data_IF_841786836846
#
_entry.id   IF_841786836846
#
_cell.length_a   1.000
_cell.length_b   1.000
_cell.length_c   1.000
_cell.angle_alpha   90.00
_cell.angle_beta   90.00
_cell.angle_gamma   90.00
#
_symmetry.space_group_name_H-M   'P 1'
#
loop_
_entity.id
_entity.type
_entity.pdbx_description
1 polymer ?
#
# COMPACT_ATOMS: atom_id res chain seq x y z
N UNK A 1 43.40 19.50 42.99
CA UNK A 1 43.08 18.64 41.87
C UNK A 1 41.74 17.84 41.81
N UNK A 2 40.55 18.37 41.27
CA UNK A 2 39.47 18.10 42.22
C UNK A 2 38.75 16.76 41.40
N UNK A 3 38.61 15.38 42.02
CA UNK A 3 37.83 14.08 41.50
C UNK A 3 36.71 14.27 41.05
N UNK A 4 35.97 15.06 39.57
CA UNK A 4 34.85 15.06 39.01
C UNK A 4 34.01 13.36 39.31
N UNK A 5 34.02 13.37 40.29
CA UNK A 5 32.81 12.31 39.84
C UNK A 5 31.37 12.63 38.84
N UNK A 6 31.68 12.50 37.83
CA UNK A 6 30.52 12.51 36.89
C UNK A 6 29.04 12.03 37.37
N UNK A 7 28.13 12.24 38.40
CA UNK A 7 27.09 11.67 38.36
C UNK A 7 26.02 11.71 37.35
N UNK A 8 25.90 10.42 37.02
CA UNK A 8 25.04 9.90 35.94
C UNK A 8 22.99 10.48 36.75
N UNK A 9 22.78 11.80 37.16
CA UNK A 9 21.75 11.94 37.06
C UNK A 9 20.74 11.33 36.30
N UNK A 10 19.58 9.78 36.81
CA UNK A 10 18.89 10.01 35.86
C UNK A 10 17.29 10.47 36.60
N UNK A 11 17.41 11.62 35.86
CA UNK A 11 16.43 12.66 36.12
C UNK A 11 15.32 11.57 34.92
N UNK A 12 14.45 10.86 35.94
CA UNK A 12 13.57 9.83 35.29
C UNK A 12 11.93 10.15 35.67
N UNK A 13 11.96 12.10 35.66
CA UNK A 13 10.41 12.14 35.63
C UNK A 13 10.36 13.68 34.77
N UNK A 14 10.23 13.07 33.34
CA UNK A 14 9.30 13.30 32.75
C UNK A 14 9.18 12.66 30.95
N UNK A 15 8.47 11.32 31.32
CA UNK A 15 7.53 11.05 30.07
C UNK A 15 6.00 10.71 30.48
N UNK A 16 5.09 10.93 29.49
CA UNK A 16 4.13 10.82 29.35
C UNK A 16 2.61 11.42 29.23
N UNK A 17 2.99 12.14 28.34
CA UNK A 17 1.04 12.43 27.91
C UNK A 17 1.24 10.86 26.29
N UNK A 18 1.45 9.59 27.48
CA UNK A 18 1.84 8.25 26.14
C UNK A 18 0.73 7.89 25.83
N UNK A 19 0.46 8.19 24.32
CA UNK A 19 -0.30 7.14 23.76
C UNK A 19 -0.14 5.69 24.16
N UNK A 20 -0.76 4.64 24.73
CA UNK A 20 -0.83 3.78 25.27
C UNK A 20 -0.35 2.64 24.64
N UNK A 21 0.02 2.83 23.30
CA UNK A 21 0.48 1.93 22.00
C UNK A 21 1.87 2.87 21.85
N UNK A 22 2.31 3.44 22.62
CA UNK A 22 3.70 3.68 22.33
C UNK A 22 4.86 2.25 23.02
N UNK A 23 5.60 2.00 21.95
CA UNK A 23 6.69 0.98 22.92
C UNK A 23 7.66 1.34 23.60
N UNK A 24 7.19 0.43 24.88
CA UNK A 24 8.00 1.45 26.00
C UNK A 24 9.75 0.62 26.47
N UNK A 25 9.80 -0.41 25.36
CA UNK A 25 11.77 -0.79 25.37
C UNK A 25 11.73 -1.54 24.22
N UNK A 26 12.82 -2.39 23.55
CA UNK A 26 13.68 -2.10 22.39
C UNK A 26 12.94 -3.41 21.67
N UNK A 27 12.55 -4.05 22.94
CA UNK A 27 11.43 -5.58 22.14
C UNK A 27 10.63 -5.29 21.68
N UNK A 28 9.43 -4.26 22.54
CA UNK A 28 8.05 -4.07 22.36
C UNK A 28 8.19 -3.20 21.06
N UNK A 29 9.17 -2.15 20.40
CA UNK A 29 9.72 -1.62 19.19
C UNK A 29 10.12 -1.92 18.07
N UNK A 30 10.36 -3.25 17.77
CA UNK A 30 10.52 -4.48 17.34
C UNK A 30 9.31 -4.81 16.60
N UNK A 31 8.94 -5.19 17.92
CA UNK A 31 7.52 -6.21 17.55
C UNK A 31 6.54 -5.28 16.80
N UNK A 32 6.48 -3.71 17.30
CA UNK A 32 5.90 -3.07 16.51
C UNK A 32 6.11 -2.17 15.21
N UNK A 33 7.50 -2.49 14.95
CA UNK A 33 7.90 -2.11 13.67
C UNK A 33 7.60 -3.18 12.96
N UNK A 34 7.65 -4.66 13.44
CA UNK A 34 7.72 -5.95 12.77
C UNK A 34 5.98 -5.64 12.03
N UNK A 35 4.78 -5.54 12.91
CA UNK A 35 3.60 -5.39 12.74
C UNK A 35 3.54 -4.39 11.91
N UNK A 36 4.11 -3.31 11.78
CA UNK A 36 3.78 -2.42 10.72
C UNK A 36 4.23 -2.34 9.69
N UNK A 37 5.25 -3.29 9.33
CA UNK A 37 6.18 -3.46 7.89
C UNK A 37 4.87 -4.47 7.63
N UNK A 38 4.40 -5.49 8.10
CA UNK A 38 3.57 -6.61 7.71
C UNK A 38 1.70 -5.98 7.30
N UNK A 39 1.67 -4.93 8.14
CA UNK A 39 0.20 -4.04 7.40
C UNK A 39 -0.07 -3.14 6.40
N UNK A 40 1.64 -2.73 6.06
CA UNK A 40 2.49 -1.90 4.80
C UNK A 40 2.07 -3.46 3.93
N UNK A 41 2.81 -4.16 3.62
CA UNK A 41 2.93 -5.19 3.41
C UNK A 41 1.30 -5.68 2.41
N UNK A 42 0.45 -6.28 3.81
CA UNK A 42 -0.60 -6.72 3.22
C UNK A 42 -1.61 -5.21 2.25
N UNK A 43 -1.62 -4.26 2.66
CA UNK A 43 -2.55 -3.45 2.33
C UNK A 43 -1.60 -2.85 0.61
N UNK A 44 -0.58 -3.19 0.74
CA UNK A 44 -0.17 -3.00 -0.50
C UNK A 44 -0.07 -3.83 -1.78
N UNK A 45 -0.30 -5.11 -0.95
CA UNK A 45 -0.66 -6.20 -1.68
C UNK A 45 -2.61 -6.03 -2.16
N UNK A 46 -3.18 -6.11 -1.27
CA UNK A 46 -4.54 -5.62 -1.27
C UNK A 46 -4.58 -4.75 -2.70
N UNK A 47 -4.27 -3.44 -2.34
CA UNK A 47 -4.14 -2.84 -3.57
C UNK A 47 -3.92 -2.96 -4.92
N UNK A 48 -2.57 -3.57 -5.47
CA UNK A 48 -2.09 -4.56 -6.02
C UNK A 48 -3.01 -5.52 -7.00
N UNK A 49 -3.84 -5.97 -5.93
CA UNK A 49 -4.59 -6.89 -6.27
C UNK A 49 -5.91 -6.43 -7.11
N UNK A 50 -6.51 -5.28 -6.19
CA UNK A 50 -7.45 -4.48 -6.97
C UNK A 50 -7.21 -3.52 -8.06
N UNK A 51 -5.99 -4.00 -8.19
CA UNK A 51 -5.90 -2.86 -9.50
C UNK A 51 -5.85 -3.89 -10.85
N UNK A 52 -5.35 -5.27 -10.68
CA UNK A 52 -4.98 -6.20 -11.39
C UNK A 52 -6.79 -6.34 -11.50
N UNK A 53 -7.43 -6.51 -10.80
CA UNK A 53 -9.13 -6.86 -11.10
C UNK A 53 -9.35 -5.61 -11.81
N UNK A 54 -9.04 -4.32 -11.55
CA UNK A 54 -9.77 -3.59 -12.44
C UNK A 54 -8.93 -3.50 -14.11
N UNK A 55 -7.97 -3.96 -14.22
CA UNK A 55 -7.09 -3.92 -15.37
C UNK A 55 -7.90 -5.35 -16.52
N UNK A 56 -8.01 -6.26 -15.63
CA UNK A 56 -8.96 -7.23 -16.31
C UNK A 56 -10.51 -6.99 -16.07
N UNK A 57 -11.03 -6.25 -15.58
CA UNK A 57 -12.35 -6.12 -16.13
C UNK A 57 -12.67 -4.76 -17.34
N UNK A 58 -11.67 -3.57 -17.46
CA UNK A 58 -11.51 -3.23 -18.49
C UNK A 58 -10.86 -3.71 -19.50
N UNK A 59 -10.36 -4.78 -19.61
CA UNK A 59 -9.85 -5.58 -20.95
C UNK A 59 -11.05 -6.42 -21.48
N UNK A 60 -11.77 -6.64 -20.63
CA UNK A 60 -12.96 -7.09 -21.12
C UNK A 60 -14.11 -6.26 -21.92
N UNK A 61 -13.81 -5.43 -21.08
CA UNK A 61 -15.07 -4.41 -22.05
C UNK A 61 -14.26 -3.61 -23.15
N UNK A 62 -12.53 -3.73 -23.34
CA UNK A 62 -12.16 -3.38 -24.50
C UNK A 62 -13.10 -4.22 -25.14
N UNK A 63 -12.48 -5.79 -25.21
CA UNK A 63 -12.70 -7.13 -25.97
C UNK A 63 -14.81 -6.95 -26.51
N UNK A 64 -15.15 -6.71 -25.65
CA UNK A 64 -16.87 -6.55 -25.96
C UNK A 64 -17.16 -4.53 -26.91
N UNK A 65 -16.82 -3.86 -27.07
CA UNK A 65 -16.48 -2.52 -27.65
C UNK A 65 -15.77 -3.17 -28.68
N UNK A 66 -14.76 -3.47 -28.80
CA UNK A 66 -13.86 -4.37 -30.64
C UNK A 66 -14.97 -5.29 -31.31
N UNK A 67 -15.47 -5.91 -30.37
CA UNK A 67 -16.90 -6.75 -30.87
C UNK A 67 -18.20 -6.05 -31.41
N UNK A 68 -18.63 -5.41 -30.62
CA UNK A 68 -19.81 -4.06 -31.19
C UNK A 68 -19.48 -3.13 -31.85
N UNK A 69 -18.04 -2.85 -32.06
CA UNK A 69 -17.16 -1.96 -33.52
C UNK A 69 -17.94 -2.85 -34.73
N UNK A 70 -16.98 -4.21 -34.71
CA UNK A 70 -17.08 -5.26 -35.54
C UNK A 70 -18.75 -5.12 -36.20
N UNK A 71 -19.41 -5.37 -35.44
CA UNK A 71 -20.80 -5.67 -35.76
C UNK A 71 -21.07 -4.42 -36.45
N UNK A 72 -21.18 -3.26 -35.85
CA UNK A 72 -21.30 -2.01 -36.49
C UNK A 72 -20.87 -1.85 -37.91
N UNK A 73 -19.54 -1.78 -38.10
CA UNK A 73 -18.72 -1.84 -39.47
C UNK A 73 -19.31 -2.44 -40.65
N UNK A 74 -19.48 -3.98 -39.76
CA UNK A 74 -20.48 -5.19 -40.84
C UNK A 74 -21.85 -4.58 -41.30
N UNK A 75 -22.95 -4.06 -40.39
CA UNK A 75 -24.50 -3.69 -40.82
C UNK A 75 -24.43 -2.65 -41.31
N UNK A 76 -22.94 -1.40 -41.02
CA UNK A 76 -23.01 0.18 -41.89
C UNK A 76 -22.50 -0.54 -43.10
N UNK A 77 -22.34 -1.78 -43.75
CA UNK A 77 -21.72 -1.93 -44.92
C UNK A 77 -20.27 -1.69 -45.42
N UNK A 78 -19.50 -1.49 -44.14
CA UNK A 78 -18.25 -0.82 -44.38
C UNK A 78 -17.55 -2.45 -44.61
N UNK A 79 -17.80 -2.63 -45.25
CA UNK A 79 -16.73 -3.60 -46.06
C UNK A 79 -15.42 -2.74 -46.31
N UNK A 80 -14.44 -2.92 -45.30
CA UNK A 80 -12.94 -2.37 -45.30
C UNK A 80 -13.24 -2.13 -46.99
N UNK A 81 -12.64 -1.30 -47.77
CA UNK A 81 -12.28 -1.14 -48.85
C UNK A 81 -11.22 -1.61 -49.13
N UNK A 82 -10.52 -1.97 -48.92
CA UNK A 82 -9.30 -3.27 -49.77
C UNK A 82 -9.14 -3.51 -50.72
N UNK A 83 -9.47 -2.92 -51.71
CA UNK A 83 -8.57 -3.76 -52.85
C UNK A 83 -7.82 -2.71 -53.23
#
# INVERSE_FOLDING_TARGET
MVDDKIEMNNDSDAYATANPNDPKNVQELTQYVQSLLQTIQDKFQNMSEQILSRIDEMGNRIDDLEKNIGDLMTQAGVESGDK
#
